data_IF_730332200094
#
_entry.id   IF_730332200094
#
_cell.length_a   1.000
_cell.length_b   1.000
_cell.length_c   1.000
_cell.angle_alpha   90.00
_cell.angle_beta   90.00
_cell.angle_gamma   90.00
#
_symmetry.space_group_name_H-M   'P 1'
#
loop_
_entity.id
_entity.type
_entity.pdbx_description
1 polymer ?
#
# COMPACT_ATOMS: atom_id res chain seq x y z
N UNK A 1 33.05 61.81 -25.02
CA UNK A 1 33.63 62.30 -23.43
C UNK A 1 34.43 60.31 -23.30
N UNK A 2 36.06 60.32 -22.90
CA UNK A 2 36.30 59.25 -23.41
C UNK A 2 36.76 58.67 -21.56
N UNK A 3 36.34 57.36 -21.42
CA UNK A 3 36.81 56.59 -20.37
C UNK A 3 37.20 55.23 -20.40
N UNK A 4 38.82 55.77 -20.64
CA UNK A 4 39.62 54.37 -20.18
C UNK A 4 39.53 53.79 -18.92
N UNK A 5 39.71 52.71 -18.80
CA UNK A 5 40.38 51.57 -17.50
C UNK A 5 39.88 50.76 -17.81
N UNK A 6 40.42 49.62 -17.14
CA UNK A 6 41.96 48.89 -17.09
C UNK A 6 41.77 47.31 -17.02
N UNK A 7 42.68 46.67 -18.13
CA UNK A 7 42.77 45.34 -17.75
C UNK A 7 43.59 45.06 -16.78
N UNK A 8 43.04 43.83 -15.86
CA UNK A 8 43.14 43.16 -15.23
C UNK A 8 43.81 41.83 -15.31
N UNK A 9 44.90 41.58 -15.96
CA UNK A 9 45.66 40.75 -16.07
C UNK A 9 45.92 39.96 -15.27
N UNK A 10 45.35 38.84 -14.56
CA UNK A 10 45.59 37.62 -13.84
C UNK A 10 46.53 36.94 -14.06
N UNK A 11 47.75 37.04 -13.11
CA UNK A 11 48.90 36.29 -13.04
C UNK A 11 48.33 34.84 -12.48
N UNK A 12 48.54 33.71 -13.86
CA UNK A 12 48.49 32.27 -13.63
C UNK A 12 49.93 32.29 -12.83
N UNK A 13 50.15 31.65 -11.31
CA UNK A 13 51.55 31.32 -10.72
C UNK A 13 51.17 30.01 -10.67
N UNK A 14 52.20 28.57 -10.94
CA UNK A 14 52.23 27.91 -10.96
C UNK A 14 52.95 27.29 -9.59
N UNK A 15 51.74 26.99 -8.48
CA UNK A 15 52.84 26.62 -7.11
C UNK A 15 52.83 24.74 -7.42
N UNK A 16 54.54 24.51 -7.67
CA UNK A 16 55.57 23.57 -6.78
C UNK A 16 55.18 22.92 -5.89
N UNK A 17 54.73 21.74 -5.50
CA UNK A 17 54.31 21.19 -4.19
C UNK A 17 55.41 20.40 -4.23
N UNK A 18 56.33 20.24 -3.63
CA UNK A 18 57.54 19.35 -2.69
C UNK A 18 56.91 18.56 -1.80
N UNK A 19 56.86 16.80 -2.40
CA UNK A 19 56.51 16.52 -1.25
C UNK A 19 57.60 15.46 -1.19
N UNK A 20 57.98 15.75 0.12
CA UNK A 20 59.16 15.00 0.81
C UNK A 20 58.74 13.21 1.35
N UNK A 21 59.51 12.75 0.95
CA UNK A 21 59.01 11.16 1.31
C UNK A 21 59.84 10.85 2.31
N UNK A 22 59.34 10.90 3.64
CA UNK A 22 60.25 10.53 5.27
C UNK A 22 59.79 9.18 5.39
N UNK A 23 60.91 8.07 4.38
CA UNK A 23 60.98 6.76 5.22
C UNK A 23 61.41 6.95 6.71
N UNK A 24 60.30 5.91 7.61
CA UNK A 24 60.48 5.47 8.49
C UNK A 24 60.00 3.70 8.29
N UNK A 25 60.80 3.11 8.62
CA UNK A 25 61.80 2.63 9.53
C UNK A 25 61.49 1.51 9.85
N UNK A 26 62.41 0.31 9.68
CA UNK A 26 62.29 -1.29 10.05
C UNK A 26 62.35 -1.31 11.78
N UNK A 27 60.99 -1.01 12.25
CA UNK A 27 60.52 -2.14 13.24
C UNK A 27 60.17 -3.10 13.29
N UNK A 28 60.82 -4.28 13.84
CA UNK A 28 60.77 -5.81 13.75
C UNK A 28 60.01 -6.16 15.17
N UNK A 29 58.62 -6.55 15.18
CA UNK A 29 58.43 -7.56 15.91
C UNK A 29 58.22 -8.79 16.36
N UNK A 30 58.76 -9.63 16.82
CA UNK A 30 58.88 -10.79 17.64
C UNK A 30 57.51 -10.94 18.41
N UNK A 31 56.89 -12.32 17.87
CA UNK A 31 56.34 -12.70 18.99
C UNK A 31 54.43 -12.03 18.42
N UNK A 32 53.61 -13.47 18.46
CA UNK A 32 53.04 -14.39 19.03
C UNK A 32 52.58 -15.36 18.38
N UNK A 33 52.77 -16.66 18.32
CA UNK A 33 52.66 -17.60 17.40
C UNK A 33 51.11 -18.40 18.32
N UNK A 34 50.02 -17.49 18.94
CA UNK A 34 48.82 -18.16 19.20
C UNK A 34 47.98 -17.73 18.08
N UNK A 35 47.23 -19.13 17.48
CA UNK A 35 45.98 -19.27 17.27
C UNK A 35 45.58 -18.51 15.82
N UNK A 36 45.45 -18.55 14.83
CA UNK A 36 45.03 -17.77 13.56
C UNK A 36 43.50 -17.87 13.23
N UNK A 37 42.73 -16.52 13.85
CA UNK A 37 41.63 -16.21 12.79
C UNK A 37 41.74 -16.81 11.93
N UNK A 38 40.87 -17.37 11.11
CA UNK A 38 40.35 -18.04 9.69
C UNK A 38 40.46 -17.06 8.92
N UNK A 39 41.19 -16.46 7.96
CA UNK A 39 41.56 -15.08 7.51
C UNK A 39 40.56 -14.63 7.09
N UNK A 40 40.06 -13.41 6.88
CA UNK A 40 39.17 -12.54 5.91
C UNK A 40 39.79 -12.36 4.77
N UNK A 41 39.37 -12.54 3.48
CA UNK A 41 40.31 -12.94 2.13
C UNK A 41 39.24 -11.37 2.06
N UNK A 42 39.86 -10.56 2.01
CA UNK A 42 39.28 -9.03 1.62
C UNK A 42 39.28 -9.36 -0.01
N UNK A 43 37.92 -9.82 -0.61
CA UNK A 43 37.46 -10.13 -2.13
C UNK A 43 37.69 -8.71 -3.06
N UNK A 44 39.01 -7.75 -2.42
CA UNK A 44 38.74 -6.89 -3.33
C UNK A 44 39.79 -7.28 -4.26
N UNK A 45 39.29 -6.59 -5.65
CA UNK A 45 40.73 -6.98 -6.74
C UNK A 45 42.23 -6.40 -7.13
N UNK A 46 42.06 -5.52 -5.86
CA UNK A 46 43.49 -5.87 -5.58
C UNK A 46 43.31 -5.01 -4.05
N UNK A 47 44.25 -6.72 -3.49
CA UNK A 47 44.66 -7.33 -1.89
C UNK A 47 45.73 -6.15 -1.50
N UNK A 48 46.87 -5.11 -2.58
CA UNK A 48 47.89 -5.11 -2.02
C UNK A 48 47.80 -3.67 -0.95
N UNK A 49 46.79 -3.02 -1.13
CA UNK A 49 46.60 -1.59 -0.54
C UNK A 49 45.69 -1.31 0.66
N UNK A 50 45.28 -2.33 1.18
CA UNK A 50 43.76 -2.50 2.02
C UNK A 50 44.75 -2.87 3.30
N UNK A 51 45.04 -2.33 4.54
CA UNK A 51 44.76 -2.82 5.90
C UNK A 51 44.70 -4.55 6.56
N UNK A 52 45.37 -5.50 6.76
CA UNK A 52 44.84 -6.33 6.98
C UNK A 52 43.63 -6.26 8.60
N UNK A 53 44.00 -5.38 9.01
CA UNK A 53 43.10 -5.09 10.22
C UNK A 53 41.94 -4.26 9.28
N UNK A 54 41.02 -4.34 9.96
CA UNK A 54 39.79 -3.30 9.70
C UNK A 54 40.47 -1.87 10.20
N UNK A 55 40.11 -0.58 9.36
CA UNK A 55 40.79 0.44 10.16
C UNK A 55 40.01 1.59 11.24
N UNK A 56 40.64 2.24 12.07
CA UNK A 56 39.07 3.12 12.70
C UNK A 56 38.94 3.89 12.01
N UNK A 57 37.47 4.41 11.61
CA UNK A 57 37.28 5.58 11.36
C UNK A 57 38.18 7.08 11.55
N UNK A 58 38.40 7.83 10.62
CA UNK A 58 39.25 8.85 10.61
C UNK A 58 40.85 8.89 10.86
N UNK A 59 41.04 6.84 11.20
CA UNK A 59 42.20 7.01 10.81
C UNK A 59 42.66 7.43 9.42
N UNK A 60 44.41 7.95 9.76
CA UNK A 60 45.27 8.47 8.18
C UNK A 60 45.30 6.91 6.89
N UNK A 61 44.87 7.70 6.08
CA UNK A 61 45.04 6.56 4.99
C UNK A 61 46.32 6.87 3.89
N UNK A 62 47.07 6.12 3.64
CA UNK A 62 48.38 6.42 2.18
C UNK A 62 47.90 5.79 0.79
N UNK A 63 46.43 5.70 0.77
CA UNK A 63 46.12 4.76 -0.39
C UNK A 63 45.47 5.88 -1.34
N UNK A 64 44.98 5.69 -2.75
CA UNK A 64 44.45 6.44 -3.32
C UNK A 64 42.92 6.79 -2.89
N UNK A 65 42.27 7.77 -3.15
CA UNK A 65 41.19 8.19 -2.40
C UNK A 65 40.00 7.18 -3.16
N UNK A 66 39.98 6.65 -4.12
CA UNK A 66 39.32 5.66 -4.45
C UNK A 66 39.30 3.95 -4.22
N UNK A 67 40.15 3.91 -3.13
CA UNK A 67 40.17 2.33 -2.52
C UNK A 67 39.40 2.43 -2.00
N UNK A 68 38.60 1.01 -1.98
CA UNK A 68 37.58 0.51 -1.33
C UNK A 68 38.39 -0.55 -0.85
N UNK A 69 38.05 -0.70 0.71
CA UNK A 69 38.47 -1.96 1.03
C UNK A 69 37.17 -2.72 2.23
N UNK A 70 36.81 -4.29 1.83
CA UNK A 70 36.18 -5.03 2.41
C UNK A 70 36.72 -5.94 2.89
N UNK A 71 35.79 -5.82 4.67
CA UNK A 71 36.40 -6.63 6.04
C UNK A 71 34.83 -7.79 5.90
N UNK A 72 35.24 -8.75 5.19
CA UNK A 72 33.98 -9.91 5.94
C UNK A 72 34.37 -10.09 7.17
N UNK A 73 33.43 -10.14 8.03
CA UNK A 73 33.87 -11.03 9.86
C UNK A 73 33.71 -12.52 9.73
N UNK A 74 32.98 -13.43 8.46
CA UNK A 74 32.58 -14.45 8.31
C UNK A 74 31.03 -14.75 8.99
N UNK A 75 30.00 -13.42 9.61
CA UNK A 75 28.88 -14.00 9.81
C UNK A 75 27.99 -13.07 9.02
N UNK A 76 28.40 -12.76 7.77
CA UNK A 76 27.10 -11.92 6.83
C UNK A 76 27.68 -10.60 6.80
N UNK A 77 27.79 -10.20 7.91
CA UNK A 77 27.88 -9.01 8.17
C UNK A 77 29.70 -8.18 7.25
N UNK A 78 29.32 -7.35 6.33
CA UNK A 78 30.54 -6.56 5.80
C UNK A 78 30.76 -5.17 6.37
N UNK A 79 31.89 -4.84 6.36
CA UNK A 79 32.37 -3.53 6.64
C UNK A 79 33.47 -3.01 5.25
N UNK A 80 32.72 -1.64 5.05
CA UNK A 80 33.32 -1.22 3.87
C UNK A 80 33.89 -0.40 3.88
N UNK A 81 35.63 0.03 4.00
CA UNK A 81 36.36 1.16 4.42
C UNK A 81 36.70 1.76 3.33
N UNK A 82 36.13 3.28 2.51
CA UNK A 82 37.00 4.01 1.79
C UNK A 82 38.14 5.07 2.19
N UNK A 83 39.13 5.18 1.29
CA UNK A 83 39.79 6.17 2.05
C UNK A 83 39.57 7.58 1.55
N UNK A 84 38.77 8.79 1.85
CA UNK A 84 38.42 9.59 1.48
C UNK A 84 39.23 10.79 1.77
N UNK A 85 39.79 11.73 0.99
CA UNK A 85 40.52 12.93 1.83
C UNK A 85 42.18 12.42 2.60
N UNK A 86 42.58 11.33 2.46
CA UNK A 86 43.50 11.32 3.14
C UNK A 86 43.50 10.36 4.83
N UNK A 87 41.99 9.77 4.94
CA UNK A 87 41.71 9.88 6.20
C UNK A 87 40.71 8.03 6.00
N UNK A 88 40.28 7.42 6.59
CA UNK A 88 39.37 6.07 6.38
C UNK A 88 37.91 6.56 6.88
N UNK A 89 37.30 6.39 5.91
CA UNK A 89 35.43 6.15 5.94
C UNK A 89 35.42 5.20 6.51
N UNK A 90 34.57 4.49 7.88
CA UNK A 90 34.33 2.91 7.58
C UNK A 90 32.82 3.37 7.61
N UNK A 91 32.03 2.41 6.94
CA UNK A 91 30.70 2.26 6.44
C UNK A 91 30.13 0.70 7.12
N UNK A 92 29.56 0.74 8.03
CA UNK A 92 29.50 -0.63 9.03
C UNK A 92 28.45 -0.61 7.66
N UNK A 93 27.75 -2.00 7.13
CA UNK A 93 26.70 -2.38 7.07
C UNK A 93 26.17 -2.78 7.84
N UNK A 94 25.72 -1.96 9.27
CA UNK A 94 24.88 -2.50 10.11
C UNK A 94 23.75 -2.75 9.47
N UNK A 95 23.40 -4.54 8.86
CA UNK A 95 22.68 -5.85 8.90
C UNK A 95 20.88 -4.73 8.95
N UNK A 96 20.88 -4.20 7.77
CA UNK A 96 19.56 -3.80 6.98
C UNK A 96 19.27 -5.38 6.26
N UNK A 97 19.93 -6.66 6.39
CA UNK A 97 19.78 -7.54 6.11
C UNK A 97 19.04 -8.13 7.52
N UNK A 98 19.05 -8.05 8.62
CA UNK A 98 18.27 -8.67 9.49
C UNK A 98 16.61 -7.35 10.13
N UNK A 99 17.01 -6.03 9.32
CA UNK A 99 15.71 -5.09 9.00
C UNK A 99 14.92 -5.66 8.67
N UNK A 100 13.81 -6.82 8.27
CA UNK A 100 12.64 -6.60 7.96
C UNK A 100 12.84 -5.24 7.46
N UNK A 101 12.27 -5.07 5.95
CA UNK A 101 12.00 -3.08 5.50
C UNK A 101 10.87 -2.93 6.26
N UNK A 102 11.06 -1.81 7.04
CA UNK A 102 10.17 -1.68 8.02
C UNK A 102 8.89 -1.97 7.28
N UNK A 103 7.78 -2.84 7.80
CA UNK A 103 6.44 -3.36 7.45
C UNK A 103 5.86 -1.88 7.17
N UNK A 104 6.05 -1.58 5.66
CA UNK A 104 5.18 -0.65 5.24
C UNK A 104 3.44 -0.32 5.99
N UNK A 105 3.61 0.87 7.04
CA UNK A 105 2.73 0.65 7.83
C UNK A 105 1.59 0.80 7.21
N UNK A 106 0.24 -0.07 6.98
CA UNK A 106 -1.13 -0.17 6.35
C UNK A 106 -1.09 1.30 5.82
N UNK A 107 -1.24 2.02 4.76
CA UNK A 107 -1.77 3.10 4.68
C UNK A 107 -3.01 3.53 4.31
N UNK A 108 -3.81 3.27 5.33
CA UNK A 108 -4.96 3.30 5.18
C UNK A 108 -5.23 5.39 5.81
N UNK A 109 -5.64 5.76 5.05
CA UNK A 109 -5.66 7.41 5.53
C UNK A 109 -6.62 7.16 7.18
N UNK A 110 -6.18 8.39 7.71
CA UNK A 110 -6.54 8.54 9.30
C UNK A 110 -8.23 8.63 8.75
N UNK A 111 -8.57 9.25 8.08
CA UNK A 111 -9.89 9.59 7.74
C UNK A 111 -10.66 8.87 6.18
N UNK A 112 -11.73 8.37 6.28
CA UNK A 112 -12.09 7.99 5.08
C UNK A 112 -11.63 8.83 3.85
N UNK A 113 -11.19 8.37 2.60
CA UNK A 113 -11.12 8.95 1.63
C UNK A 113 -12.22 9.08 0.69
N UNK A 114 -12.29 10.40 -0.36
CA UNK A 114 -13.55 10.56 -1.27
C UNK A 114 -13.53 9.43 -2.37
N UNK A 115 -14.42 9.03 -3.01
CA UNK A 115 -14.30 8.57 -4.02
C UNK A 115 -13.73 9.08 -5.39
N UNK A 116 -12.64 8.09 -5.98
CA UNK A 116 -12.45 8.97 -6.87
C UNK A 116 -10.62 9.97 -6.28
N UNK A 117 -10.60 9.95 -5.37
CA UNK A 117 -8.57 10.30 -4.35
C UNK A 117 -7.92 9.42 -4.73
N UNK A 118 -6.94 9.65 -5.20
CA UNK A 118 -5.48 9.32 -5.36
C UNK A 118 -5.20 7.62 -4.24
N UNK A 119 -4.92 6.61 -4.68
CA UNK A 119 -4.03 6.04 -3.84
C UNK A 119 -3.28 5.47 -3.82
N UNK A 120 -2.11 5.07 -3.10
CA UNK A 120 -0.86 4.83 -3.66
C UNK A 120 -0.56 3.07 -3.95
N UNK A 121 -1.17 2.19 -3.35
CA UNK A 121 -1.29 0.95 -3.63
C UNK A 121 -2.25 0.16 -3.95
N UNK A 122 -2.53 -0.23 -5.63
CA UNK A 122 -3.43 -1.08 -5.73
C UNK A 122 -3.44 -2.46 -5.03
N UNK A 123 -4.93 -2.24 -4.75
CA UNK A 123 -5.61 -3.48 -4.14
C UNK A 123 -5.94 -2.98 -2.42
N UNK A 124 -5.42 -2.07 -2.15
CA UNK A 124 -5.64 -2.25 -0.39
C UNK A 124 -7.04 -1.47 -0.18
N UNK A 125 -7.08 -2.37 0.83
CA UNK A 125 -8.78 -2.20 1.44
C UNK A 125 -8.77 -1.50 2.83
N UNK A 126 -9.80 -0.60 3.01
CA UNK A 126 -9.49 0.00 4.34
C UNK A 126 -11.12 0.25 4.66
N UNK A 127 -11.09 -0.11 6.20
CA UNK A 127 -12.73 -0.13 6.84
C UNK A 127 -12.73 0.95 7.72
N UNK A 128 -13.83 2.01 7.30
CA UNK A 128 -13.77 3.24 8.30
C UNK A 128 -15.15 3.35 9.21
N UNK A 129 -15.67 3.75 10.21
CA UNK A 129 -16.27 3.80 10.99
C UNK A 129 -16.62 2.86 11.98
N UNK A 130 -17.92 2.43 12.82
CA UNK A 130 -17.83 1.19 13.15
C UNK A 130 -19.62 1.04 13.62
N UNK A 131 -20.32 0.12 13.74
CA UNK A 131 -21.15 -0.19 13.46
C UNK A 131 -21.30 -1.78 13.79
N UNK A 132 -21.32 -1.58 15.57
CA UNK A 132 -21.48 -2.79 16.21
C UNK A 132 -20.57 -4.03 16.13
N UNK A 133 -18.83 -3.75 15.95
CA UNK A 133 -18.05 -4.22 14.94
C UNK A 133 -17.75 -4.65 13.71
N UNK A 134 -19.04 -3.96 13.02
CA UNK A 134 -18.65 -3.90 11.17
C UNK A 134 -18.01 -2.24 10.40
N UNK A 135 -17.51 -1.83 10.15
CA UNK A 135 -17.08 -0.92 9.03
C UNK A 135 -18.03 -0.61 8.56
N UNK A 136 -18.98 0.64 9.06
CA UNK A 136 -19.70 1.58 7.53
C UNK A 136 -18.91 1.86 6.59
N UNK A 137 -18.31 2.17 6.26
CA UNK A 137 -17.29 2.11 4.70
C UNK A 137 -16.46 1.47 4.97
N UNK A 138 -16.82 1.11 3.95
CA UNK A 138 -14.68 0.61 2.95
C UNK A 138 -14.46 1.23 1.60
N UNK A 139 -13.29 1.43 1.49
CA UNK A 139 -12.77 2.01 0.15
C UNK A 139 -11.63 1.09 0.05
N UNK A 140 -11.21 0.89 -1.09
CA UNK A 140 -11.01 -0.32 -1.83
C UNK A 140 -9.88 0.89 -3.02
N UNK A 141 -8.85 0.42 -3.16
CA UNK A 141 -7.69 1.40 -4.26
C UNK A 141 -8.15 0.35 -5.21
N UNK A 142 -8.63 1.27 -6.41
CA UNK A 142 -8.58 0.34 -8.05
C UNK A 142 -8.33 1.57 -8.93
N UNK A 143 -6.97 0.62 -9.42
CA UNK A 143 -6.60 1.32 -10.35
C UNK A 143 -5.98 2.70 -10.28
N UNK A 144 -5.37 2.71 -9.17
CA UNK A 144 -4.92 3.94 -8.75
C UNK A 144 -5.79 5.10 -8.32
N UNK A 145 -7.02 4.90 -8.06
CA UNK A 145 -8.40 5.71 -7.57
C UNK A 145 -8.95 4.92 -5.82
N UNK A 146 -9.35 5.90 -5.25
CA UNK A 146 -9.97 5.46 -3.91
C UNK A 146 -11.77 4.93 -4.63
N UNK A 147 -11.99 3.64 -4.53
CA UNK A 147 -13.71 3.18 -4.83
C UNK A 147 -14.05 3.01 -3.22
N UNK A 148 -15.08 4.02 -2.62
CA UNK A 148 -15.71 3.87 -1.60
C UNK A 148 -16.75 3.81 -1.41
N UNK A 149 -17.29 2.96 -1.06
CA UNK A 149 -18.42 2.20 -0.61
C UNK A 149 -19.34 2.68 0.79
N UNK A 150 -20.45 3.48 1.05
CA UNK A 150 -20.89 3.60 2.26
C UNK A 150 -22.12 2.58 2.62
N UNK A 151 -21.91 1.59 3.52
CA UNK A 151 -23.45 0.98 4.21
C UNK A 151 -23.89 1.84 5.48
N UNK A 152 -25.20 1.55 5.42
CA UNK A 152 -26.21 2.29 6.26
C UNK A 152 -26.09 1.19 7.27
N UNK A 153 -26.12 1.61 8.56
CA UNK A 153 -25.82 1.50 9.82
C UNK A 153 -27.32 1.19 9.89
N UNK A 154 -28.32 -0.01 9.24
CA UNK A 154 -29.54 -0.51 9.51
C UNK A 154 -30.39 -1.42 9.53
N UNK A 155 -30.70 -2.45 10.71
CA UNK A 155 -31.95 -1.20 11.47
C UNK A 155 -31.01 -0.65 12.38
N UNK A 156 -31.36 0.36 13.03
CA UNK A 156 -31.34 1.06 14.40
C UNK A 156 -31.56 0.02 15.25
N UNK A 157 -30.75 -0.34 16.55
CA UNK A 157 -30.73 -1.11 17.50
C UNK A 157 -32.43 -1.03 18.18
N UNK A 158 -33.12 -2.06 18.00
CA UNK A 158 -34.43 -1.92 18.75
C UNK A 158 -34.43 -1.58 20.13
N UNK A 159 -34.85 -0.47 20.41
CA UNK A 159 -34.87 0.06 21.83
C UNK A 159 -35.23 -1.46 22.54
N UNK A 160 -34.28 -1.08 24.12
CA UNK A 160 -34.67 -1.83 25.21
C UNK A 160 -35.73 -1.57 25.56
N UNK A 161 -37.28 -2.84 24.89
CA UNK A 161 -38.31 -3.10 25.32
C UNK A 161 -38.31 -3.08 26.99
N UNK A 162 -38.80 -1.76 27.63
CA UNK A 162 -38.88 -1.04 29.06
C UNK A 162 -40.10 -0.96 29.37
N UNK A 163 -41.10 -0.99 28.42
CA UNK A 163 -42.60 -1.23 28.87
C UNK A 163 -43.06 -2.93 28.88
N UNK A 164 -43.84 -3.06 30.23
CA UNK A 164 -44.68 -3.70 30.42
C UNK A 164 -45.69 -4.08 29.42
N UNK A 165 -45.54 -5.11 28.59
CA UNK A 165 -46.78 -5.38 27.31
C UNK A 165 -48.04 -5.62 28.28
N UNK A 166 -48.56 -4.43 28.61
CA UNK A 166 -50.49 -4.43 28.67
C UNK A 166 -50.61 -4.85 27.12
N UNK A 167 -51.19 -6.29 27.49
CA UNK A 167 -51.78 -6.82 26.27
C UNK A 167 -53.02 -7.15 26.22
N UNK A 168 -53.87 -5.72 26.11
CA UNK A 168 -55.23 -5.85 25.72
C UNK A 168 -55.12 -4.15 25.00
N UNK A 169 -55.78 -4.89 23.47
CA UNK A 169 -56.59 -3.57 22.63
C UNK A 169 -56.38 -4.23 21.23
N UNK A 170 -57.37 -5.22 21.05
CA UNK A 170 -57.71 -5.39 20.02
C UNK A 170 -57.70 -4.26 18.30
N UNK A 171 -57.49 -5.32 17.74
CA UNK A 171 -57.42 -4.88 16.23
C UNK A 171 -58.83 -3.33 15.77
N UNK A 172 -58.31 -2.37 15.34
CA UNK A 172 -59.55 -1.97 14.55
C UNK A 172 -59.50 -2.06 13.61
N UNK A 173 -61.17 -3.05 13.61
CA UNK A 173 -61.23 -3.51 12.43
C UNK A 173 -62.15 -2.07 11.73
N UNK A 174 -61.54 -1.79 10.68
CA UNK A 174 -61.63 -1.04 9.83
C UNK A 174 -60.46 -0.48 8.74
N UNK A 175 -59.15 -0.85 8.44
CA UNK A 175 -58.38 -0.24 7.70
C UNK A 175 -58.78 -1.32 6.94
N UNK A 176 -59.61 -0.49 5.74
CA UNK A 176 -59.76 -1.13 4.32
C UNK A 176 -58.53 -1.60 3.79
N UNK A 177 -58.56 -3.42 3.32
CA UNK A 177 -57.42 -3.79 2.29
C UNK A 177 -56.76 -2.94 1.11
N UNK A 178 -55.95 -2.17 1.70
CA UNK A 178 -54.78 -1.70 0.68
C UNK A 178 -54.04 -2.94 0.40
N UNK A 179 -54.52 -3.20 -0.58
CA UNK A 179 -53.86 -4.31 -1.54
C UNK A 179 -52.79 -4.34 -1.92
N UNK A 180 -52.06 -4.81 -1.08
CA UNK A 180 -50.72 -4.77 -1.25
C UNK A 180 -49.98 -4.95 -2.41
N UNK A 181 -50.05 -3.97 -3.18
CA UNK A 181 -49.01 -3.33 -4.28
C UNK A 181 -48.21 -4.87 -4.40
N UNK A 182 -48.51 -5.63 -5.54
CA UNK A 182 -47.40 -6.29 -6.15
C UNK A 182 -45.98 -5.78 -6.50
N UNK A 183 -45.07 -6.38 -6.24
CA UNK A 183 -43.76 -5.54 -7.04
C UNK A 183 -43.61 -6.66 -8.73
N UNK A 184 -43.53 -5.93 -9.60
CA UNK A 184 -43.86 -6.00 -10.67
C UNK A 184 -42.44 -7.29 -10.63
N UNK A 185 -43.17 -8.57 -11.93
CA UNK A 185 -42.43 -9.62 -11.78
C UNK A 185 -40.96 -9.53 -12.59
N UNK A 186 -41.17 -8.66 -13.39
CA UNK A 186 -39.80 -7.31 -14.23
C UNK A 186 -39.52 -6.58 -14.06
N UNK A 187 -38.06 -6.73 -13.68
CA UNK A 187 -37.38 -5.45 -12.81
C UNK A 187 -37.52 -4.05 -14.05
N UNK A 188 -38.16 -3.18 -13.11
CA UNK A 188 -38.43 -1.75 -14.23
C UNK A 188 -37.39 -1.17 -14.67
N UNK A 189 -37.18 -0.23 -15.69
CA UNK A 189 -36.33 0.45 -15.92
C UNK A 189 -35.80 1.83 -15.13
N UNK A 190 -34.80 2.48 -15.17
CA UNK A 190 -34.68 3.39 -14.04
C UNK A 190 -35.36 4.45 -14.50
N UNK A 191 -35.91 5.38 -13.75
CA UNK A 191 -36.91 6.44 -13.61
C UNK A 191 -37.93 6.42 -14.64
N UNK A 192 -38.18 4.92 -14.65
CA UNK A 192 -39.90 4.75 -15.34
C UNK A 192 -41.16 5.32 -14.54
N UNK A 193 -42.10 5.35 -13.91
CA UNK A 193 -43.05 6.00 -13.31
C UNK A 193 -43.19 4.51 -11.95
N UNK A 194 -43.42 4.80 -10.64
CA UNK A 194 -43.83 3.69 -10.32
C UNK A 194 -45.26 3.80 -9.45
N UNK A 195 -46.02 3.02 -9.53
CA UNK A 195 -47.31 3.55 -8.47
C UNK A 195 -47.48 3.21 -7.02
N UNK A 196 -46.50 2.21 -6.22
CA UNK A 196 -46.39 1.61 -5.39
C UNK A 196 -46.45 2.74 -4.21
N UNK A 197 -47.17 2.71 -3.26
CA UNK A 197 -47.22 3.44 -2.90
C UNK A 197 -46.66 3.21 -1.20
N UNK A 198 -44.79 3.65 -0.93
CA UNK A 198 -44.72 2.94 0.22
C UNK A 198 -43.28 2.94 0.39
N UNK A 199 -42.41 2.78 1.23
CA UNK A 199 -40.99 2.35 1.17
C UNK A 199 -40.72 0.58 0.74
N UNK A 200 -42.15 0.02 -0.15
CA UNK A 200 -41.81 -1.17 -0.72
C UNK A 200 -40.56 -1.13 -1.39
N UNK A 201 -39.52 -2.19 -0.86
CA UNK A 201 -38.22 -2.18 -1.55
C UNK A 201 -38.79 -3.73 -2.52
N UNK A 202 -38.55 -3.67 -3.91
CA UNK A 202 -38.70 -5.15 -4.87
C UNK A 202 -36.73 -5.43 -5.14
N UNK A 203 -37.24 -6.39 -4.71
CA UNK A 203 -36.00 -7.53 -5.00
C UNK A 203 -36.11 -8.53 -6.40
N UNK A 204 -34.64 -8.27 -7.03
CA UNK A 204 -34.35 -8.86 -8.68
C UNK A 204 -33.32 -9.77 -8.32
N UNK A 205 -33.27 -10.40 -9.79
CA UNK A 205 -32.39 -11.29 -9.58
C UNK A 205 -31.84 -11.98 -9.07
N UNK A 206 -31.57 -13.35 -8.22
CA UNK A 206 -30.61 -14.60 -7.16
C UNK A 206 -29.51 -14.61 -7.72
N UNK A 207 -28.43 -13.84 -6.58
CA UNK A 207 -27.17 -14.58 -6.53
C UNK A 207 -26.81 -15.22 -5.35
N UNK A 208 -26.90 -16.80 -5.93
CA UNK A 208 -26.00 -17.23 -4.10
C UNK A 208 -27.31 -16.99 -3.33
N UNK A 209 -29.02 -16.82 -3.88
CA UNK A 209 -29.98 -16.61 -2.43
C UNK A 209 -30.29 -14.97 -2.53
N UNK A 210 -29.27 -14.49 -2.77
CA UNK A 210 -29.06 -12.84 -2.62
C UNK A 210 -29.77 -12.10 -3.46
N UNK A 211 -30.62 -10.76 -3.62
CA UNK A 211 -31.07 -10.33 -4.51
C UNK A 211 -30.29 -9.34 -4.98
N UNK A 212 -29.89 -9.11 -6.03
CA UNK A 212 -28.52 -8.38 -6.85
C UNK A 212 -29.00 -6.97 -7.84
N UNK A 213 -30.41 -7.17 -7.71
CA UNK A 213 -30.89 -5.88 -8.03
C UNK A 213 -32.10 -5.27 -7.39
N UNK A 214 -31.82 -4.43 -6.24
CA UNK A 214 -32.80 -3.38 -5.49
C UNK A 214 -33.18 -2.36 -6.45
N UNK A 215 -34.55 -2.21 -6.59
CA UNK A 215 -35.69 -1.78 -6.95
C UNK A 215 -36.32 -1.12 -5.75
N UNK A 216 -36.31 0.62 -6.42
CA UNK A 216 -37.38 1.36 -4.62
C UNK A 216 -38.04 2.50 -5.56
N UNK A 217 -38.94 2.71 -5.17
CA UNK A 217 -40.01 3.75 -5.28
C UNK A 217 -39.84 5.16 -4.79
N UNK A 218 -39.15 5.94 -5.27
CA UNK A 218 -38.74 7.21 -5.08
C UNK A 218 -39.54 8.50 -5.50
N UNK A 219 -39.85 9.41 -4.92
CA UNK A 219 -41.21 10.41 -5.59
C UNK A 219 -41.33 9.72 -6.53
N UNK A 220 -42.16 8.71 -7.08
CA UNK A 220 -42.63 8.20 -8.08
C UNK A 220 -42.19 8.01 -9.47
N UNK A 221 -40.68 7.71 -9.01
CA UNK A 221 -39.87 6.92 -10.26
C UNK A 221 -39.28 6.03 -9.28
N UNK A 222 -38.26 4.90 -10.14
CA UNK A 222 -37.75 3.52 -9.84
C UNK A 222 -36.71 4.23 -9.80
N UNK A 223 -35.69 3.91 -8.84
CA UNK A 223 -34.27 3.82 -8.59
C UNK A 223 -34.19 2.53 -8.38
N UNK A 224 -32.84 2.16 -9.19
CA UNK A 224 -32.73 0.73 -9.42
C UNK A 224 -31.01 0.77 -8.37
N UNK A 225 -30.52 -0.20 -7.93
CA UNK A 225 -29.06 -0.57 -7.01
C UNK A 225 -28.68 -1.96 -7.24
N UNK A 226 -28.00 -1.66 -8.37
CA UNK A 226 -27.61 -3.27 -8.74
C UNK A 226 -26.16 -3.82 -8.33
N UNK A 227 -26.22 -4.59 -7.83
CA UNK A 227 -24.70 -5.34 -7.13
C UNK A 227 -24.17 -6.66 -8.13
N UNK A 228 -23.08 -6.35 -8.51
CA UNK A 228 -22.06 -6.98 -9.46
C UNK A 228 -21.83 -8.03 -8.95
N UNK A 229 -22.34 -9.41 -8.71
CA UNK A 229 -21.81 -10.45 -8.27
C UNK A 229 -20.64 -11.05 -8.53
N UNK A 230 -19.18 -11.45 -8.25
CA UNK A 230 -18.00 -11.55 -8.07
C UNK A 230 -17.90 -12.81 -7.46
N UNK A 231 -17.33 -13.60 -7.68
CA UNK A 231 -17.18 -13.97 -9.29
C UNK A 231 -18.34 -13.74 -10.13
N UNK A 232 -18.14 -13.69 -11.73
CA UNK A 232 -19.38 -13.23 -12.72
C UNK A 232 -19.72 -14.99 -13.04
N UNK A 233 -21.06 -14.87 -12.28
CA UNK A 233 -21.71 -16.08 -12.52
C UNK A 233 -21.63 -16.70 -14.10
N UNK A 234 -21.73 -18.33 -14.59
CA UNK A 234 -21.60 -18.23 -15.74
C UNK A 234 -22.91 -18.06 -16.27
N UNK A 235 -22.82 -17.03 -17.50
CA UNK A 235 -24.21 -17.12 -18.32
C UNK A 235 -24.61 -18.07 -18.28
N UNK A 236 -26.09 -18.76 -18.38
CA UNK A 236 -26.22 -19.82 -18.46
C UNK A 236 -26.25 -19.35 -19.96
N UNK A 237 -25.78 -20.37 -20.99
CA UNK A 237 -25.87 -20.54 -22.47
C UNK A 237 -27.41 -20.90 -23.05
N UNK A 238 -27.87 -19.67 -23.10
CA UNK A 238 -28.78 -19.51 -23.99
C UNK A 238 -29.11 -20.35 -24.75
N UNK A 239 -28.89 -22.06 -24.55
CA UNK A 239 -28.79 -23.22 -25.79
C UNK A 239 -30.46 -23.59 -25.42
N UNK A 240 -31.53 -22.94 -26.13
CA UNK A 240 -32.77 -22.55 -26.60
C UNK A 240 -32.08 -23.75 -27.93
N UNK A 241 -32.22 -25.00 -27.74
CA UNK A 241 -32.38 -25.82 -28.35
C UNK A 241 -33.65 -26.44 -28.86
N UNK A 242 -33.89 -25.37 -30.40
CA UNK A 242 -34.83 -25.39 -31.28
C UNK A 242 -34.87 -27.12 -31.32
N UNK A 243 -35.71 -28.03 -30.41
CA UNK A 243 -36.01 -29.25 -30.70
C UNK A 243 -37.27 -29.24 -31.76
N UNK A 244 -36.83 -28.96 -33.20
CA UNK A 244 -38.02 -28.98 -34.30
C UNK A 244 -38.21 -30.97 -33.80
N UNK A 245 -38.77 -30.80 -33.34
CA UNK A 245 -40.11 -31.88 -33.70
C UNK A 245 -40.57 -32.45 -35.18
N UNK A 246 -39.71 -33.34 -35.38
CA UNK A 246 -39.83 -34.26 -37.11
C UNK A 246 -41.22 -34.98 -37.35
N UNK A 247 -42.53 -34.85 -37.37
CA UNK A 247 -43.25 -35.30 -37.19
C UNK A 247 -43.50 -36.10 -38.47
N UNK A 248 -43.20 -37.57 -38.01
CA UNK A 248 -43.40 -39.09 -39.04
C UNK A 248 -44.41 -40.12 -38.46
#
# INVERSE_FOLDING_TARGET
MSRKRSRISSLKAPFVVTVAVVGMGAGGCTGNSDSAPTGNTANSANPAECPTLEPTGDAVCAVAADVACNYNNGQGQGTNANCAEGKWVVNTYEDTLTGNPPEPEPMCPDAAPTSGDLCWYYGESCGYGDCYGTPTTDASCVDGSWLVSIMSCNPPMPEPDSGPIELDGGPPDGAADAESAECPEIPPTMGEPCSISGQDICGYNECLGYWTTEASCVDSQWSLMTLTCNPPMPMPDSGLSLDAGDGG
#
